data_IF_267578642088
#
_entry.id   IF_267578642088
#
_cell.length_a   1.000
_cell.length_b   1.000
_cell.length_c   1.000
_cell.angle_alpha   90.00
_cell.angle_beta   90.00
_cell.angle_gamma   90.00
#
_symmetry.space_group_name_H-M   'P 1'
#
loop_
_entity.id
_entity.type
_entity.pdbx_description
1 polymer ?
#
# COMPACT_ATOMS: atom_id res chain seq x y z
N UNK A 1 -3.85 -14.25 -15.67
CA UNK A 1 -3.97 -13.59 -16.93
C UNK A 1 -2.65 -12.39 -16.23
N UNK A 2 -1.73 -12.59 -17.07
CA UNK A 2 -0.38 -12.34 -16.81
C UNK A 2 -0.86 -10.68 -16.94
N UNK A 3 -0.11 -10.33 -15.90
CA UNK A 3 -0.20 -8.34 -16.42
C UNK A 3 -0.92 -7.52 -15.57
N UNK A 4 -2.38 -8.48 -15.03
CA UNK A 4 -3.30 -7.66 -13.99
C UNK A 4 -2.99 -7.42 -12.70
N UNK A 5 -2.90 -6.17 -12.05
CA UNK A 5 -2.91 -5.85 -10.59
C UNK A 5 -4.05 -6.54 -9.94
N UNK A 6 -3.84 -7.35 -8.75
CA UNK A 6 -5.31 -8.07 -8.34
C UNK A 6 -5.82 -6.53 -7.17
N UNK A 7 -6.93 -6.05 -7.86
CA UNK A 7 -7.52 -5.06 -7.37
C UNK A 7 -8.32 -5.49 -6.30
N UNK A 8 -8.51 -6.52 -6.25
CA UNK A 8 -9.30 -7.07 -5.32
C UNK A 8 -8.64 -7.51 -3.97
N UNK A 9 -7.59 -8.09 -3.63
CA UNK A 9 -6.50 -7.75 -2.89
C UNK A 9 -6.49 -6.87 -2.22
N UNK A 10 -6.17 -5.41 -3.52
CA UNK A 10 -5.98 -3.92 -2.76
C UNK A 10 -7.21 -3.49 -2.10
N UNK A 11 -8.22 -3.98 -2.27
CA UNK A 11 -9.04 -3.28 -2.04
C UNK A 11 -9.48 -3.81 -0.41
N UNK A 12 -9.12 -4.95 -0.44
CA UNK A 12 -9.56 -5.96 1.11
C UNK A 12 -8.37 -5.57 1.82
N UNK A 13 -6.97 -5.29 1.57
CA UNK A 13 -5.91 -4.61 2.28
C UNK A 13 -6.52 -3.33 2.62
N UNK A 14 -6.90 -2.26 1.65
CA UNK A 14 -7.00 -0.90 1.78
C UNK A 14 -8.70 -0.92 3.32
N UNK A 15 -9.57 -1.75 2.61
CA UNK A 15 -10.91 -1.67 3.61
C UNK A 15 -10.16 -2.40 5.36
N UNK A 16 -8.73 -2.90 5.37
CA UNK A 16 -8.54 -3.62 6.27
C UNK A 16 -7.85 -2.62 7.09
N UNK A 17 -6.90 -1.89 6.16
CA UNK A 17 -6.19 -0.53 6.74
C UNK A 17 -6.98 0.40 7.52
N UNK A 18 -8.04 0.75 7.24
CA UNK A 18 -8.99 1.77 7.12
C UNK A 18 -9.93 1.20 8.32
N UNK A 19 -10.13 -0.28 8.71
CA UNK A 19 -10.39 -1.06 10.01
C UNK A 19 -9.59 -0.60 10.86
N UNK A 20 -7.83 -0.64 10.93
CA UNK A 20 -6.70 -1.23 12.00
C UNK A 20 -6.60 0.66 12.16
N UNK A 21 -7.12 1.68 11.40
CA UNK A 21 -7.23 2.88 12.09
C UNK A 21 -8.33 2.82 13.53
N UNK A 22 -9.38 2.86 12.62
CA UNK A 22 -10.40 2.49 14.01
C UNK A 22 -10.05 1.88 14.86
N UNK A 23 -9.81 0.79 14.76
CA UNK A 23 -9.37 -0.21 16.44
C UNK A 23 -8.38 0.44 17.11
N UNK A 24 -7.53 1.27 16.80
CA UNK A 24 -6.25 1.55 17.50
C UNK A 24 -6.95 3.06 17.96
N UNK A 25 -8.06 4.32 17.00
CA UNK A 25 -8.54 5.00 17.92
C UNK A 25 -9.77 4.56 18.75
N UNK A 26 -10.20 3.48 19.07
CA UNK A 26 -11.14 2.60 19.78
C UNK A 26 -10.69 2.09 20.94
N UNK A 27 -9.03 2.23 21.02
CA UNK A 27 -7.89 1.16 22.16
C UNK A 27 -8.03 0.12 22.33
N UNK A 28 -8.95 -0.86 21.16
CA UNK A 28 -8.29 -2.10 21.11
C UNK A 28 -7.67 -2.98 21.49
N UNK A 29 -7.68 -4.32 21.86
CA UNK A 29 -6.40 -4.61 21.88
C UNK A 29 -5.24 -4.57 21.01
N UNK A 30 -4.33 -4.87 21.77
CA UNK A 30 -2.98 -4.34 20.64
C UNK A 30 -2.46 -5.87 19.81
N UNK A 31 -2.57 -6.96 20.59
CA UNK A 31 -2.46 -8.31 20.23
C UNK A 31 -2.52 -8.49 18.40
N UNK A 32 -4.29 -8.18 18.11
CA UNK A 32 -4.95 -8.46 17.22
C UNK A 32 -4.74 -7.31 16.30
N UNK A 33 -5.00 -6.05 16.46
CA UNK A 33 -4.35 -4.99 15.49
C UNK A 33 -3.12 -5.13 14.82
N UNK A 34 -1.88 -5.76 15.84
CA UNK A 34 -0.61 -6.18 15.21
C UNK A 34 -0.94 -6.80 13.92
N UNK A 35 -1.34 -8.24 14.57
CA UNK A 35 -1.69 -9.15 13.43
C UNK A 35 -2.55 -8.75 12.25
N UNK A 36 -3.66 -8.24 12.42
CA UNK A 36 -4.24 -7.10 11.19
C UNK A 36 -3.46 -6.73 10.36
N UNK A 37 -2.29 -5.54 10.93
CA UNK A 37 -1.53 -4.97 10.15
C UNK A 37 -0.27 -5.06 9.22
N UNK A 38 0.47 -6.69 10.05
CA UNK A 38 0.94 -7.38 9.45
C UNK A 38 0.75 -8.26 8.06
N UNK A 39 -0.88 -8.65 8.34
CA UNK A 39 -2.01 -9.03 7.55
C UNK A 39 -2.23 -7.92 6.29
N UNK A 40 -2.02 -6.78 6.59
CA UNK A 40 -2.20 -5.54 5.50
C UNK A 40 -1.26 -5.47 4.90
N UNK A 41 -0.05 -5.82 5.05
CA UNK A 41 1.39 -5.52 4.78
C UNK A 41 1.79 -6.14 3.63
N UNK A 42 1.23 -7.32 4.20
CA UNK A 42 1.51 -8.86 3.30
C UNK A 42 1.18 -8.75 1.95
N UNK A 43 -0.42 -8.61 2.06
CA UNK A 43 -0.94 -8.31 1.17
C UNK A 43 -1.00 -7.00 -0.03
N UNK A 44 -0.63 -5.87 0.56
CA UNK A 44 -0.24 -4.93 -0.31
C UNK A 44 1.48 -4.87 -0.71
N UNK A 45 2.41 -5.79 0.32
CA UNK A 45 3.06 -5.86 -0.64
C UNK A 45 3.77 -7.09 -1.46
N UNK A 46 2.94 -8.24 -1.67
CA UNK A 46 2.68 -8.87 -3.18
C UNK A 46 2.55 -8.09 -4.10
N UNK A 47 1.54 -7.10 -3.98
CA UNK A 47 0.76 -6.31 -5.10
C UNK A 47 2.03 -5.35 -5.34
N UNK A 48 2.74 -5.03 -4.42
CA UNK A 48 3.88 -4.21 -4.89
C UNK A 48 5.06 -4.80 -5.53
N UNK A 49 5.27 -6.01 -5.09
CA UNK A 49 6.12 -6.68 -5.85
C UNK A 49 5.67 -7.83 -7.31
N UNK A 50 4.54 -7.94 -7.55
CA UNK A 50 3.87 -8.06 -8.68
C UNK A 50 3.29 -7.19 -9.73
N UNK A 51 3.72 -5.86 -8.92
CA UNK A 51 3.72 -4.46 -10.13
C UNK A 51 5.25 -4.32 -10.16
N UNK A 52 6.36 -4.65 -9.59
CA UNK A 52 7.25 -4.14 -9.60
C UNK A 52 8.04 -5.57 -11.01
N UNK A 53 6.98 -6.62 -10.59
CA UNK A 53 7.81 -8.06 -11.60
C UNK A 53 6.74 -7.96 -13.28
N UNK A 54 5.81 -6.96 -12.97
CA UNK A 54 5.64 -6.52 -14.42
C UNK A 54 5.80 -5.20 -15.01
N UNK A 55 6.27 -4.36 -14.37
CA UNK A 55 7.23 -2.83 -15.20
C UNK A 55 8.46 -3.48 -15.29
N UNK A 56 8.73 -4.55 -14.83
CA UNK A 56 10.33 -5.33 -15.51
C UNK A 56 10.62 -5.33 -17.03
N UNK A 57 9.04 -5.64 -17.54
CA UNK A 57 8.80 -6.41 -18.82
C UNK A 57 8.85 -5.10 -19.76
N UNK A 58 8.59 -5.57 -21.16
CA UNK A 58 9.06 -4.41 -22.35
C UNK A 58 7.39 -4.13 -22.48
N UNK A 59 6.63 -4.77 -22.08
CA UNK A 59 4.63 -4.85 -22.64
C UNK A 59 3.87 -5.13 -21.53
N UNK A 60 3.12 -4.40 -21.00
CA UNK A 60 2.56 -4.27 -20.13
C UNK A 60 0.88 -3.40 -19.89
N UNK A 61 -0.11 -4.21 -19.25
CA UNK A 61 -1.42 -3.46 -19.63
C UNK A 61 -1.75 -1.63 -18.93
N UNK A 62 -1.68 -1.10 -19.73
CA UNK A 62 -1.26 0.58 -19.53
C UNK A 62 -2.78 0.64 -18.97
N UNK A 63 -3.82 0.10 -19.42
CA UNK A 63 -5.13 0.30 -18.97
C UNK A 63 -5.45 0.08 -18.05
N UNK A 64 -4.68 -0.73 -17.00
CA UNK A 64 -5.03 -0.95 -15.75
C UNK A 64 -3.84 -0.63 -14.66
N UNK A 65 -2.78 -0.59 -14.99
CA UNK A 65 -1.97 0.38 -14.52
C UNK A 65 -1.79 2.21 -14.48
N UNK A 66 -2.48 2.61 -15.51
CA UNK A 66 -2.69 4.32 -15.53
C UNK A 66 -3.39 4.23 -14.34
N UNK A 67 -5.21 3.89 -14.67
CA UNK A 67 -5.88 3.86 -13.35
C UNK A 67 -5.67 3.88 -12.00
N UNK A 68 -4.89 3.08 -11.50
CA UNK A 68 -4.25 2.53 -10.11
C UNK A 68 -3.26 3.72 -10.00
N UNK A 69 -2.31 3.64 -10.95
CA UNK A 69 -1.53 4.61 -10.64
C UNK A 69 -1.94 6.15 -10.01
N UNK A 70 -2.47 6.50 -11.10
CA UNK A 70 -3.73 7.82 -10.92
C UNK A 70 -4.64 8.07 -9.55
N UNK A 71 -4.84 6.76 -9.38
CA UNK A 71 -5.93 6.81 -8.15
C UNK A 71 -4.78 7.01 -6.50
N UNK A 72 -3.59 5.87 -6.93
CA UNK A 72 -2.46 5.77 -5.96
C UNK A 72 -1.94 6.70 -5.38
N UNK A 73 -1.26 7.48 -6.64
CA UNK A 73 -0.63 8.62 -6.53
C UNK A 73 -1.77 9.80 -5.66
N UNK A 74 -2.76 9.80 -5.83
CA UNK A 74 -3.62 10.88 -4.59
C UNK A 74 -3.23 9.83 -3.44
N UNK A 75 -4.01 8.53 -3.31
CA UNK A 75 -4.49 7.92 -1.74
C UNK A 75 -3.21 7.68 -1.30
N UNK A 76 -1.79 7.10 -1.92
CA UNK A 76 -1.22 6.60 -1.18
C UNK A 76 -0.48 7.56 -0.05
N UNK A 77 -0.15 9.36 -0.65
CA UNK A 77 0.49 9.99 0.33
C UNK A 77 -0.86 10.18 1.90
N UNK A 78 -2.04 10.43 1.14
CA UNK A 78 -2.70 10.69 2.16
C UNK A 78 -2.62 9.46 3.50
N UNK A 79 -2.46 7.95 2.96
CA UNK A 79 -2.42 6.89 4.17
C UNK A 79 -1.19 7.34 4.75
N UNK A 80 0.04 7.19 4.14
CA UNK A 80 1.45 7.91 4.93
C UNK A 80 1.44 8.73 5.89
N UNK A 81 0.66 9.63 5.63
CA UNK A 81 0.21 11.06 7.10
C UNK A 81 -0.71 9.87 8.12
N UNK A 82 -1.83 9.44 7.25
CA UNK A 82 -2.41 8.88 8.05
C UNK A 82 -2.12 7.94 8.93
N UNK A 83 -0.52 7.55 8.79
CA UNK A 83 0.06 6.38 9.33
C UNK A 83 0.47 7.54 10.60
N UNK A 84 1.34 8.08 10.40
CA UNK A 84 2.24 9.28 10.94
C UNK A 84 1.33 9.79 12.06
N UNK A 85 0.71 10.27 11.81
CA UNK A 85 -0.50 10.74 12.73
C UNK A 85 -0.62 9.95 13.76
N UNK A 86 -1.53 8.27 13.62
CA UNK A 86 -1.78 7.66 13.84
C UNK A 86 -0.60 7.05 15.27
N UNK A 87 0.83 7.15 14.44
CA UNK A 87 1.99 6.99 15.31
C UNK A 87 2.36 7.78 16.35
N UNK A 88 1.87 8.96 16.11
CA UNK A 88 2.29 10.21 16.78
C UNK A 88 1.23 9.93 18.50
N UNK A 89 0.20 9.62 17.96
CA UNK A 89 -1.00 9.08 19.13
C UNK A 89 -0.73 7.90 20.03
N UNK A 90 0.00 7.33 19.81
CA UNK A 90 0.14 6.21 20.42
C UNK A 90 1.45 5.60 20.90
N UNK A 91 1.31 4.57 21.94
CA UNK A 91 2.84 4.57 23.22
C UNK A 91 3.38 3.32 22.67
N UNK A 92 2.23 2.36 22.14
CA UNK A 92 3.33 0.84 21.97
C UNK A 92 4.13 1.01 21.01
N UNK A 93 6.03 0.66 21.12
CA UNK A 93 6.45 0.68 20.09
C UNK A 93 6.45 0.09 19.21
N UNK A 94 5.76 -1.83 19.34
CA UNK A 94 5.89 -2.80 18.41
C UNK A 94 4.53 -2.20 17.50
N UNK A 95 3.31 -1.73 17.87
CA UNK A 95 2.56 -0.58 17.04
C UNK A 95 3.11 -0.10 15.94
N UNK A 96 3.71 0.62 16.15
CA UNK A 96 4.84 2.07 15.49
C UNK A 96 5.55 1.39 14.89
N UNK A 97 6.36 0.18 15.11
CA UNK A 97 7.05 -0.71 13.83
C UNK A 97 6.83 -0.91 12.86
N UNK A 98 5.34 -2.04 13.09
CA UNK A 98 4.24 -2.23 12.13
C UNK A 98 3.68 -1.50 11.45
N UNK A 99 3.36 -0.61 11.55
CA UNK A 99 2.96 0.77 11.13
C UNK A 99 4.22 1.38 10.03
N UNK A 100 5.32 1.60 10.97
CA UNK A 100 6.01 2.08 10.12
C UNK A 100 6.41 1.36 8.62
N UNK A 101 6.54 0.17 9.11
CA UNK A 101 6.55 -0.66 7.82
C UNK A 101 5.74 -0.77 6.68
N UNK A 102 4.12 -0.13 7.14
CA UNK A 102 3.45 0.00 6.15
C UNK A 102 3.47 1.47 5.42
N UNK A 103 4.12 2.24 6.22
CA UNK A 103 4.20 3.92 6.00
C UNK A 103 5.23 3.36 4.62
N UNK A 104 6.65 2.49 4.87
CA UNK A 104 7.17 2.34 4.23
C UNK A 104 7.17 2.00 2.34
N UNK A 105 6.11 0.92 2.87
CA UNK A 105 5.70 0.28 1.22
C UNK A 105 5.25 1.09 0.65
N UNK A 106 4.00 1.91 1.65
CA UNK A 106 3.67 3.50 0.42
C UNK A 106 4.23 4.20 0.00
N UNK A 107 5.52 4.80 0.50
CA UNK A 107 6.55 5.36 0.16
C UNK A 107 7.18 4.50 -1.11
N UNK A 108 7.38 3.36 -1.07
CA UNK A 108 8.05 2.66 -2.29
C UNK A 108 6.99 2.60 -3.29
N UNK A 109 5.49 2.35 -3.13
CA UNK A 109 4.21 2.10 -4.15
C UNK A 109 4.44 3.44 -5.15
N UNK A 110 4.18 4.69 -4.24
CA UNK A 110 4.61 5.81 -4.63
C UNK A 110 6.13 6.17 -5.49
N UNK A 111 6.92 5.58 -4.91
CA UNK A 111 8.18 5.41 -6.08
C UNK A 111 7.89 4.81 -7.33
N UNK A 112 7.67 3.54 -7.35
CA UNK A 112 6.94 3.08 -8.58
C UNK A 112 6.52 3.78 -9.19
N UNK A 113 5.15 4.10 -8.45
CA UNK A 113 4.23 5.21 -9.59
C UNK A 113 4.81 6.27 -10.15
N UNK A 114 5.75 6.97 -9.85
CA UNK A 114 6.63 7.94 -10.19
C UNK A 114 7.38 7.40 -11.34
N UNK A 115 8.11 6.61 -10.93
CA UNK A 115 9.03 5.69 -11.97
C UNK A 115 7.89 5.11 -13.48
N UNK A 116 7.23 4.33 -12.78
CA UNK A 116 6.07 4.42 -13.59
C UNK A 116 5.29 5.70 -15.03
N UNK A 117 4.82 6.49 -14.73
CA UNK A 117 4.65 7.77 -15.21
C UNK A 117 5.99 8.77 -15.92
N UNK A 118 7.11 8.20 -15.47
CA UNK A 118 7.93 8.84 -16.31
C UNK A 118 8.53 7.90 -17.83
N UNK A 119 8.42 6.72 -17.49
CA UNK A 119 8.72 5.16 -18.32
C UNK A 119 7.53 4.88 -19.44
N UNK A 120 6.14 5.64 -18.87
CA UNK A 120 5.17 5.27 -19.54
C UNK A 120 5.16 4.97 -21.05
N UNK A 121 5.77 6.19 -21.64
CA UNK A 121 5.27 6.21 -23.34
C UNK A 121 6.62 5.54 -23.60
N UNK A 122 7.50 4.58 -23.18
CA UNK A 122 8.19 3.42 -23.06
C UNK A 122 7.55 2.17 -23.52
N UNK A 123 6.15 1.65 -22.85
CA UNK A 123 5.93 0.50 -23.11
C UNK A 123 5.14 0.20 -23.78
N UNK A 124 5.47 -0.79 -24.52
CA UNK A 124 4.41 -1.38 -25.97
C UNK A 124 2.82 -1.10 -25.55
#
# INVERSE_FOLDING_TARGET
>A
MDGEIDLELYTISIIRLNSIFQKIEDKKIVTDIISDINDCFNDLNQIYEDILNELSKEEININEYDPFFENGMVMFPEYTKSIDETIGKIDDENLKVALNSLSDLFVKLIKVGNEYFEKRGAFK
#
